data_IF_854735450627
#
_entry.id   IF_854735450627
#
_cell.length_a   1.000
_cell.length_b   1.000
_cell.length_c   1.000
_cell.angle_alpha   90.00
_cell.angle_beta   90.00
_cell.angle_gamma   90.00
#
_symmetry.space_group_name_H-M   'P 1'
#
loop_
_entity.id
_entity.type
_entity.pdbx_description
1 polymer ?
#
# COMPACT_ATOMS: atom_id res chain seq x y z
N UNK A 1 -23.41 27.27 7.86
CA UNK A 1 -23.81 27.74 6.13
C UNK A 1 -22.93 26.42 5.17
N UNK A 2 -22.91 25.44 5.24
CA UNK A 2 -21.83 24.30 4.36
C UNK A 2 -22.43 24.07 2.99
N UNK A 3 -21.19 24.77 2.07
CA UNK A 3 -21.74 25.28 0.58
C UNK A 3 -21.26 23.78 0.56
N UNK A 4 -21.64 22.84 -0.63
CA UNK A 4 -21.77 21.90 -1.28
C UNK A 4 -22.42 22.16 -3.07
N UNK A 5 -21.07 22.11 -3.74
CA UNK A 5 -21.70 22.21 -5.40
C UNK A 5 -20.90 21.62 -5.81
N UNK A 6 -22.12 21.23 -6.92
CA UNK A 6 -22.20 19.59 -7.88
C UNK A 6 -22.19 19.93 -8.66
N UNK A 7 -20.69 19.84 -9.15
CA UNK A 7 -20.16 19.95 -10.80
C UNK A 7 -20.19 19.05 -11.88
N UNK A 8 -20.87 19.71 -12.62
CA UNK A 8 -21.18 18.11 -14.11
C UNK A 8 -20.47 18.43 -14.83
N UNK A 9 -19.41 17.78 -15.61
CA UNK A 9 -18.07 17.54 -16.12
C UNK A 9 -17.77 16.34 -16.58
N UNK A 10 -18.76 16.50 -17.90
CA UNK A 10 -19.03 14.74 -18.76
C UNK A 10 -19.90 13.75 -18.60
N UNK A 11 -20.68 13.87 -18.01
CA UNK A 11 -21.55 12.88 -17.22
C UNK A 11 -21.53 12.59 -15.61
N UNK A 12 -20.31 12.78 -15.32
CA UNK A 12 -19.69 12.40 -13.58
C UNK A 12 -20.78 13.63 -13.40
N UNK A 13 -21.19 13.67 -11.86
CA UNK A 13 -21.48 14.31 -11.14
C UNK A 13 -20.40 14.27 -10.08
N UNK A 14 -19.52 15.37 -10.21
CA UNK A 14 -18.65 15.29 -9.15
C UNK A 14 -18.80 16.48 -7.67
N UNK A 15 -18.93 16.05 -6.67
CA UNK A 15 -19.26 16.67 -5.35
C UNK A 15 -18.19 17.73 -5.04
N UNK A 16 -18.05 18.72 -4.90
CA UNK A 16 -16.95 20.18 -4.98
C UNK A 16 -17.24 20.31 -3.48
N UNK A 17 -15.98 20.54 -2.55
CA UNK A 17 -15.79 20.94 -1.52
C UNK A 17 -14.87 22.15 -1.03
N UNK A 18 -14.64 23.20 -0.30
CA UNK A 18 -14.08 23.86 -0.16
C UNK A 18 -12.80 23.31 1.03
N UNK A 19 -11.67 24.07 0.59
CA UNK A 19 -10.10 23.24 1.28
C UNK A 19 -10.66 22.78 2.83
N UNK A 20 -11.55 24.24 3.37
CA UNK A 20 -11.27 24.80 4.30
C UNK A 20 -12.24 23.60 4.85
N UNK A 21 -13.51 23.04 4.29
CA UNK A 21 -14.43 22.29 4.91
C UNK A 21 -13.52 21.06 5.06
N UNK A 22 -12.68 20.78 3.97
CA UNK A 22 -11.54 19.33 4.39
C UNK A 22 -10.51 19.40 5.43
N UNK A 23 -10.33 20.37 5.45
CA UNK A 23 -9.11 21.00 6.98
C UNK A 23 -9.73 20.40 8.27
N UNK A 24 -11.74 20.71 8.07
CA UNK A 24 -12.12 20.37 9.55
C UNK A 24 -13.01 19.20 9.76
N UNK A 25 -12.99 18.31 8.72
CA UNK A 25 -13.95 17.27 8.44
C UNK A 25 -13.12 15.90 7.66
N UNK A 26 -11.75 15.85 7.10
CA UNK A 26 -11.28 15.23 6.54
C UNK A 26 -11.88 13.44 6.24
N UNK A 27 -11.54 13.68 8.35
CA UNK A 27 -11.80 11.87 8.11
C UNK A 27 -13.08 11.37 7.65
N UNK A 28 -14.73 12.19 7.96
CA UNK A 28 -15.92 12.05 7.13
C UNK A 28 -15.98 12.26 6.04
N UNK A 29 -14.81 12.92 5.24
CA UNK A 29 -15.01 13.22 3.62
C UNK A 29 -14.27 11.77 3.09
N UNK A 30 -13.23 11.35 4.05
CA UNK A 30 -12.44 10.32 3.25
C UNK A 30 -13.43 8.95 3.61
N UNK A 31 -14.33 8.66 4.69
CA UNK A 31 -15.09 7.63 4.94
C UNK A 31 -16.28 7.57 3.59
N UNK A 32 -16.84 8.51 2.82
CA UNK A 32 -17.58 9.35 2.48
C UNK A 32 -17.24 8.81 0.98
N UNK A 33 -16.24 9.34 0.99
CA UNK A 33 -15.63 8.79 -0.70
C UNK A 33 -15.41 7.36 -0.66
N UNK A 34 -15.22 6.56 0.36
CA UNK A 34 -14.95 5.16 0.41
C UNK A 34 -15.97 4.43 0.47
N UNK A 35 -16.91 5.14 0.71
CA UNK A 35 -18.61 4.39 0.89
C UNK A 35 -19.18 4.28 0.01
N UNK A 36 -19.45 5.77 -0.74
CA UNK A 36 -20.06 5.63 -2.65
C UNK A 36 -19.23 5.75 -3.16
N UNK A 37 -17.92 5.23 -3.32
CA UNK A 37 -17.37 5.48 -4.62
C UNK A 37 -17.00 6.45 -5.86
N UNK A 38 -17.39 7.94 -5.11
CA UNK A 38 -17.73 9.11 -5.77
C UNK A 38 -16.27 9.84 -5.32
N UNK A 39 -15.66 10.51 -6.68
CA UNK A 39 -14.54 11.64 -6.15
C UNK A 39 -14.95 12.90 -5.93
N UNK A 40 -14.49 13.54 -5.00
CA UNK A 40 -14.78 14.67 -4.30
C UNK A 40 -14.10 15.45 -4.85
N UNK A 41 -13.88 16.88 -6.03
CA UNK A 41 -13.12 17.75 -5.91
C UNK A 41 -12.99 19.00 -4.94
N UNK A 42 -11.41 19.19 -4.69
CA UNK A 42 -11.54 20.37 -3.29
C UNK A 42 -11.07 21.90 -4.14
N UNK A 43 -11.60 22.56 -3.71
CA UNK A 43 -11.42 23.67 -4.53
C UNK A 43 -11.05 24.75 -3.05
N UNK A 44 -10.53 26.24 -3.33
CA UNK A 44 -9.72 26.79 -2.80
C UNK A 44 -10.02 28.11 -3.63
N UNK A 45 -10.84 29.08 -2.81
CA UNK A 45 -11.39 30.38 -3.44
C UNK A 45 -11.56 30.41 -5.27
N UNK A 46 -12.90 29.08 -5.13
CA UNK A 46 -13.44 28.97 -7.07
C UNK A 46 -12.23 28.26 -7.54
N UNK A 47 -11.29 27.85 -7.11
CA UNK A 47 -10.15 27.17 -8.16
C UNK A 47 -10.18 25.89 -7.63
N UNK A 48 -10.09 25.03 -8.44
CA UNK A 48 -9.86 23.19 -8.17
C UNK A 48 -8.64 23.07 -7.81
N UNK A 49 -8.11 22.32 -6.99
CA UNK A 49 -6.84 22.59 -5.95
C UNK A 49 -6.45 21.02 -6.26
N UNK A 50 -7.70 19.89 -5.72
CA UNK A 50 -6.93 18.57 -5.96
C UNK A 50 -8.65 17.61 -6.24
N UNK A 51 -8.08 16.56 -6.32
CA UNK A 51 -9.56 15.41 -6.36
C UNK A 51 -9.71 14.11 -5.14
N UNK A 52 -10.24 13.74 -4.57
CA UNK A 52 -10.03 12.49 -3.64
C UNK A 52 -10.54 11.87 -4.28
N UNK A 53 -10.37 10.65 -4.65
CA UNK A 53 -10.87 9.48 -4.98
C UNK A 53 -10.48 8.22 -4.45
N UNK A 54 -11.61 7.10 -4.75
CA UNK A 54 -11.28 6.13 -3.86
C UNK A 54 -10.02 5.27 -4.45
N UNK A 55 -9.21 4.59 -4.04
CA UNK A 55 -8.23 3.98 -4.64
C UNK A 55 -8.74 2.40 -5.36
N UNK A 56 -8.64 2.32 -6.39
CA UNK A 56 -8.86 1.05 -6.52
C UNK A 56 -8.43 -0.09 -6.27
N UNK A 57 -8.72 -0.82 -5.43
CA UNK A 57 -8.01 -2.40 -4.84
C UNK A 57 -7.04 -2.69 -5.44
N UNK A 58 -6.99 -2.45 -7.08
CA UNK A 58 -6.30 -3.83 -7.91
C UNK A 58 -4.92 -2.79 -7.87
N UNK A 59 -4.75 -1.61 -7.51
CA UNK A 59 -3.80 -0.92 -8.33
C UNK A 59 -2.51 -0.90 -7.25
N UNK A 60 -3.14 -1.17 -5.86
CA UNK A 60 -1.96 -1.49 -4.57
C UNK A 60 -1.64 -2.93 -4.91
N UNK A 61 -2.01 -3.91 -5.37
CA UNK A 61 -2.03 -5.42 -5.02
C UNK A 61 -1.23 -5.92 -6.42
N UNK A 62 -0.93 -5.38 -7.55
CA UNK A 62 0.36 -5.47 -8.82
C UNK A 62 1.18 -5.50 -8.12
N UNK A 63 1.31 -4.38 -7.73
CA UNK A 63 2.85 -4.03 -7.05
C UNK A 63 3.49 -4.67 -6.12
N UNK A 64 2.39 -4.82 -5.12
CA UNK A 64 2.93 -5.63 -3.82
C UNK A 64 3.31 -7.03 -4.44
N UNK A 65 2.37 -7.72 -4.95
CA UNK A 65 2.54 -8.84 -5.83
C UNK A 65 4.23 -8.98 -6.80
N UNK A 66 4.21 -7.86 -6.83
CA UNK A 66 5.30 -7.94 -7.96
C UNK A 66 6.52 -8.44 -6.93
N UNK A 67 6.66 -6.75 -6.56
CA UNK A 67 7.44 -6.45 -5.27
C UNK A 67 7.78 -7.68 -4.35
N UNK A 68 7.02 -8.48 -4.01
CA UNK A 68 7.73 -9.75 -3.26
C UNK A 68 7.95 -10.98 -4.33
N UNK A 69 7.34 -11.06 -5.48
CA UNK A 69 8.00 -11.89 -5.98
C UNK A 69 9.52 -11.80 -6.69
N UNK A 70 9.88 -10.48 -6.80
CA UNK A 70 11.21 -9.59 -6.97
C UNK A 70 11.67 -9.83 -5.69
N UNK A 71 11.73 -9.77 -4.84
CA UNK A 71 11.99 -10.14 -3.17
C UNK A 71 12.49 -11.80 -3.17
N UNK A 72 11.71 -12.74 -3.27
CA UNK A 72 11.71 -13.79 -3.02
C UNK A 72 12.92 -14.59 -4.32
N UNK A 73 12.89 -14.17 -5.55
CA UNK A 73 14.18 -14.64 -7.06
C UNK A 73 15.45 -14.13 -6.37
N UNK A 74 15.65 -12.73 -5.09
CA UNK A 74 16.53 -12.14 -4.80
C UNK A 74 16.76 -13.02 -3.54
N UNK A 75 15.85 -14.04 -2.73
CA UNK A 75 16.18 -14.50 -1.68
C UNK A 75 17.05 -15.97 -2.20
N UNK A 76 16.20 -16.54 -3.64
CA UNK A 76 16.44 -17.47 -4.23
C UNK A 76 18.06 -17.61 -5.00
N UNK A 77 18.12 -16.26 -5.54
CA UNK A 77 19.51 -15.92 -5.93
C UNK A 77 20.72 -15.87 -5.36
N UNK A 78 20.58 -15.69 -3.68
CA UNK A 78 21.63 -15.37 -2.61
C UNK A 78 21.86 -16.73 -2.08
N UNK A 79 20.96 -17.41 -2.11
CA UNK A 79 20.71 -19.35 -2.01
C UNK A 79 21.81 -20.26 -2.71
N UNK A 80 22.77 -19.82 -2.69
CA UNK A 80 23.99 -20.22 -3.34
C UNK A 80 24.08 -22.11 -3.10
N UNK A 81 23.35 -22.73 -3.71
CA UNK A 81 23.01 -24.17 -3.22
C UNK A 81 24.24 -24.65 -2.86
N UNK A 82 25.49 -23.89 -3.36
CA UNK A 82 27.01 -25.19 -3.19
C UNK A 82 27.51 -25.30 -1.97
N UNK A 83 27.11 -24.35 -0.91
CA UNK A 83 27.77 -24.35 0.67
C UNK A 83 26.68 -25.22 1.95
N UNK A 84 25.10 -25.55 1.28
CA UNK A 84 24.96 -26.74 1.85
C UNK A 84 25.07 -27.91 1.20
N UNK A 85 26.01 -28.56 1.35
CA UNK A 85 26.57 -29.66 1.27
C UNK A 85 25.26 -31.13 1.17
N UNK A 86 25.32 -31.83 0.84
CA UNK A 86 24.27 -32.92 -0.72
C UNK A 86 23.29 -33.85 1.25
N UNK A 87 23.82 -33.50 1.95
CA UNK A 87 23.32 -34.15 3.09
C UNK A 87 23.00 -32.97 4.47
N UNK A 88 22.06 -32.49 4.26
CA UNK A 88 21.40 -31.38 5.40
C UNK A 88 21.43 -31.64 6.99
N UNK A 89 21.63 -33.27 6.80
CA UNK A 89 21.70 -33.94 8.31
C UNK A 89 23.07 -33.85 9.18
N UNK A 90 24.15 -34.12 8.15
CA UNK A 90 25.70 -33.94 8.20
C UNK A 90 25.57 -32.63 8.97
N UNK A 91 24.66 -31.63 8.43
CA UNK A 91 25.45 -30.07 8.35
C UNK A 91 24.67 -29.85 9.81
N UNK A 92 23.69 -30.34 9.94
CA UNK A 92 23.13 -29.99 11.47
C UNK A 92 23.68 -30.49 13.02
N UNK A 93 24.47 -32.05 12.57
CA UNK A 93 25.14 -32.74 13.69
C UNK A 93 26.34 -32.18 13.50
N UNK A 94 27.22 -31.32 13.16
CA UNK A 94 28.25 -30.62 12.48
C UNK A 94 27.89 -29.31 13.67
N UNK A 95 26.98 -28.62 13.51
CA UNK A 95 26.67 -27.45 14.07
C UNK A 95 26.02 -28.12 15.58
N UNK A 96 25.57 -28.89 16.00
CA UNK A 96 25.50 -29.58 17.17
C UNK A 96 26.52 -29.74 18.09
N UNK A 97 27.61 -30.08 17.51
CA UNK A 97 28.84 -30.60 17.84
C UNK A 97 29.74 -29.40 18.32
N UNK A 98 29.88 -28.48 17.40
CA UNK A 98 30.23 -27.21 17.51
C UNK A 98 29.63 -26.38 18.63
N UNK A 99 28.77 -26.63 19.05
CA UNK A 99 27.86 -25.84 19.85
C UNK A 99 28.16 -26.70 21.41
N UNK A 100 28.56 -28.17 21.33
CA UNK A 100 28.22 -28.87 22.43
C UNK A 100 29.92 -28.14 22.87
N UNK A 101 30.68 -28.58 22.29
CA UNK A 101 32.37 -28.16 22.41
C UNK A 101 32.10 -26.86 23.57
N UNK A 102 31.24 -25.66 22.79
CA UNK A 102 31.37 -24.29 23.42
C UNK A 102 30.94 -24.11 24.92
N UNK A 103 30.44 -25.12 25.25
CA UNK A 103 29.67 -24.95 26.64
C UNK A 103 30.75 -25.32 27.65
N UNK A 104 31.00 -24.03 28.65
CA UNK A 104 32.01 -24.60 29.76
C UNK A 104 31.38 -25.28 30.31
#
# INVERSE_FOLDING_TARGET
>A
MLTVIMSIREGMVVKTVSAMVVRRHFGGLLDEVRTTAQPVLIERDGCPMAVLAPLPVSLGQADERHQRQLALERLCGLSNPTSRGRDPQAWLDQDRSAWAERKP
#
